data_IF_576356216082
#
_entry.id   IF_576356216082
#
_cell.length_a   1.000
_cell.length_b   1.000
_cell.length_c   1.000
_cell.angle_alpha   90.00
_cell.angle_beta   90.00
_cell.angle_gamma   90.00
#
_symmetry.space_group_name_H-M   'P 1'
#
loop_
_entity.id
_entity.type
_entity.pdbx_description
1 polymer ?
#
# COMPACT_ATOMS: atom_id res chain seq x y z
N UNK A 1 28.29 45.19 -49.65
CA UNK A 1 28.69 44.38 -48.27
C UNK A 1 27.61 43.68 -47.63
N UNK A 2 27.79 42.47 -47.09
CA UNK A 2 26.73 41.33 -47.37
C UNK A 2 26.52 41.41 -45.78
N UNK A 3 25.62 41.85 -44.73
CA UNK A 3 25.13 41.63 -43.40
C UNK A 3 24.96 40.34 -43.82
N UNK A 4 25.81 38.91 -42.81
CA UNK A 4 25.42 37.66 -42.71
C UNK A 4 24.19 37.63 -41.36
N UNK A 5 22.91 37.19 -41.63
CA UNK A 5 22.13 36.65 -40.92
C UNK A 5 22.53 35.58 -40.21
N UNK A 6 22.90 35.25 -39.01
CA UNK A 6 23.30 34.16 -37.75
C UNK A 6 21.90 34.13 -37.12
N UNK A 7 20.53 33.29 -37.85
CA UNK A 7 19.38 32.84 -37.06
C UNK A 7 20.45 31.45 -36.53
N UNK A 8 20.17 31.94 -35.03
CA UNK A 8 20.10 31.19 -33.74
C UNK A 8 19.05 30.45 -33.73
N UNK A 9 19.13 28.96 -34.38
CA UNK A 9 18.21 28.13 -34.08
C UNK A 9 18.09 28.12 -32.35
N UNK A 10 17.26 28.52 -31.95
CA UNK A 10 16.17 28.24 -30.24
C UNK A 10 16.05 26.96 -30.05
N UNK A 11 17.04 25.86 -29.73
CA UNK A 11 16.80 24.82 -29.51
C UNK A 11 15.83 24.58 -28.41
N UNK A 12 14.40 24.57 -28.99
CA UNK A 12 13.40 24.27 -27.90
C UNK A 12 13.70 23.44 -27.12
N UNK A 13 14.08 23.25 -26.00
CA UNK A 13 14.20 21.76 -24.81
C UNK A 13 12.79 21.50 -25.21
N UNK A 14 12.18 21.21 -25.50
CA UNK A 14 11.02 19.52 -25.47
C UNK A 14 11.44 18.74 -24.02
N UNK A 15 11.24 19.28 -22.68
CA UNK A 15 10.64 19.48 -21.52
C UNK A 15 9.98 18.21 -21.43
N UNK A 16 9.80 17.20 -21.63
CA UNK A 16 8.77 16.32 -21.50
C UNK A 16 7.80 16.47 -20.49
N UNK A 17 6.36 16.85 -20.56
CA UNK A 17 5.79 17.13 -19.04
C UNK A 17 5.38 16.20 -18.97
N UNK A 18 6.24 14.94 -18.93
CA UNK A 18 5.45 13.58 -17.90
C UNK A 18 5.31 13.68 -16.32
N UNK A 19 5.56 14.76 -16.02
CA UNK A 19 5.66 14.96 -14.20
C UNK A 19 4.14 15.04 -13.95
N UNK A 20 3.20 16.00 -14.85
CA UNK A 20 1.92 15.97 -14.17
C UNK A 20 0.58 15.08 -13.90
N UNK A 21 0.77 14.24 -14.85
CA UNK A 21 -0.23 13.22 -14.80
C UNK A 21 -0.14 11.82 -13.82
N UNK A 22 1.41 11.94 -13.71
CA UNK A 22 1.86 10.82 -12.17
C UNK A 22 0.81 11.54 -10.90
N UNK A 23 1.00 12.68 -11.06
CA UNK A 23 0.88 13.38 -9.64
C UNK A 23 -0.92 13.14 -9.25
N UNK A 24 -1.61 13.30 -9.91
CA UNK A 24 -3.22 13.33 -10.56
C UNK A 24 -3.43 12.18 -9.86
N UNK A 25 -3.02 10.46 -10.16
CA UNK A 25 -3.41 9.40 -9.38
C UNK A 25 -2.77 9.03 -8.49
N UNK A 26 -1.73 9.71 -7.80
CA UNK A 26 -1.25 9.81 -6.26
C UNK A 26 -2.34 9.92 -5.74
N UNK A 27 -2.73 9.13 -4.40
CA UNK A 27 -3.68 9.58 -3.70
C UNK A 27 -5.01 9.59 -3.84
N UNK A 28 -5.41 8.95 -4.70
CA UNK A 28 -6.83 8.93 -4.82
C UNK A 28 -7.20 7.14 -5.07
N UNK A 29 -6.59 6.59 -4.23
CA UNK A 29 -7.48 5.32 -3.68
C UNK A 29 -8.86 5.23 -3.33
N UNK A 30 -9.22 3.90 -4.12
CA UNK A 30 -10.59 3.91 -3.92
C UNK A 30 -11.29 3.13 -1.98
N UNK A 31 -12.03 3.32 -1.81
CA UNK A 31 -12.40 2.67 -0.16
C UNK A 31 -12.02 1.00 -0.26
N UNK A 32 -11.92 0.55 -1.49
CA UNK A 32 -12.25 -1.07 -1.53
C UNK A 32 -9.96 -1.03 -1.45
N UNK A 33 -9.44 -0.37 -1.83
CA UNK A 33 -7.87 -0.62 -2.39
C UNK A 33 -7.16 0.09 -0.59
N UNK A 34 -8.03 0.95 0.18
CA UNK A 34 -7.77 1.76 1.04
C UNK A 34 -8.18 0.36 2.40
N UNK A 35 -9.18 -0.49 2.37
CA UNK A 35 -9.43 -1.36 3.04
C UNK A 35 -8.15 -2.64 3.00
N UNK A 36 -7.99 -2.88 1.93
CA UNK A 36 -6.78 -3.96 1.11
C UNK A 36 -5.57 -3.49 2.21
N UNK A 37 -4.91 -2.14 1.59
CA UNK A 37 -4.26 -1.35 2.36
C UNK A 37 -4.00 -1.49 3.96
N UNK A 38 -5.03 -1.28 4.20
CA UNK A 38 -5.20 -1.62 6.01
C UNK A 38 -5.04 -3.14 6.60
N UNK A 39 -5.48 -4.28 5.33
CA UNK A 39 -5.71 -5.21 5.92
C UNK A 39 -4.12 -6.04 5.73
N UNK A 40 -3.41 -5.41 4.51
CA UNK A 40 -2.25 -6.22 4.32
C UNK A 40 -1.14 -5.22 5.70
N UNK A 41 -1.28 -4.12 5.74
CA UNK A 41 -0.41 -3.35 6.98
C UNK A 41 -1.31 -4.17 8.69
N UNK A 42 -2.43 -4.75 9.05
CA UNK A 42 -2.48 -5.70 9.63
C UNK A 42 -1.51 -7.05 10.11
N UNK A 43 -1.90 -7.30 8.96
CA UNK A 43 -0.84 -9.05 8.81
C UNK A 43 0.12 -8.85 8.75
N UNK A 44 0.89 -7.51 8.10
CA UNK A 44 2.23 -7.44 8.42
C UNK A 44 2.98 -6.72 10.01
N UNK A 45 2.15 -6.39 10.43
CA UNK A 45 2.51 -5.96 11.81
C UNK A 45 2.11 -7.04 12.95
N UNK A 46 1.82 -8.32 12.13
CA UNK A 46 1.33 -9.75 12.96
C UNK A 46 2.72 -10.16 12.68
N UNK A 47 2.77 -10.40 11.38
CA UNK A 47 4.29 -11.36 11.28
C UNK A 47 5.57 -11.23 11.61
N UNK A 48 5.71 -9.47 11.30
CA UNK A 48 6.77 -8.95 12.30
C UNK A 48 6.54 -8.23 13.21
N UNK A 49 6.56 -8.71 13.99
CA UNK A 49 6.19 -8.17 15.39
C UNK A 49 7.65 -7.80 16.19
N UNK A 50 7.43 -6.29 16.75
CA UNK A 50 8.50 -5.20 17.31
C UNK A 50 9.40 -5.47 16.57
N UNK A 51 9.18 -4.97 14.64
CA UNK A 51 10.26 -4.72 14.17
C UNK A 51 9.34 -3.25 13.53
N UNK A 52 10.39 -2.14 13.06
CA UNK A 52 10.01 -1.46 12.00
C UNK A 52 9.13 -1.10 10.96
N UNK A 53 9.13 -2.47 10.35
CA UNK A 53 7.41 -3.01 9.72
C UNK A 53 6.42 -3.02 10.49
N UNK A 54 6.35 -2.98 11.65
CA UNK A 54 5.16 -3.09 12.55
C UNK A 54 4.96 -1.99 12.76
N UNK A 55 5.50 -1.65 13.27
CA UNK A 55 6.10 0.56 13.53
C UNK A 55 5.11 1.13 12.14
N UNK A 56 5.54 0.75 11.12
CA UNK A 56 5.00 1.17 9.85
C UNK A 56 3.96 0.85 9.50
N UNK A 57 3.12 -0.36 9.60
CA UNK A 57 2.30 -0.57 9.37
C UNK A 57 0.98 -0.22 10.82
N UNK A 58 1.16 0.19 11.71
CA UNK A 58 0.67 0.72 13.09
C UNK A 58 0.18 1.97 12.18
N UNK A 59 1.14 2.68 11.48
CA UNK A 59 0.88 4.03 10.99
C UNK A 59 -0.21 4.03 9.90
N UNK A 60 0.23 2.92 8.87
CA UNK A 60 -0.73 2.82 7.66
C UNK A 60 -2.31 2.74 8.46
N UNK A 61 -2.31 1.80 9.18
CA UNK A 61 -3.81 1.62 9.83
C UNK A 61 -4.31 2.74 10.66
N UNK A 62 -3.47 3.66 11.13
CA UNK A 62 -4.17 4.92 11.69
C UNK A 62 -4.86 6.26 10.57
N UNK A 63 -3.76 6.15 9.54
CA UNK A 63 -4.15 7.01 8.69
C UNK A 63 -5.23 6.75 7.65
N UNK A 64 -5.41 5.53 7.19
CA UNK A 64 -6.22 5.02 6.47
C UNK A 64 -7.73 4.68 7.24
N UNK A 65 -7.48 4.41 8.30
CA UNK A 65 -8.79 4.14 9.83
C UNK A 65 -9.41 5.27 9.63
N UNK A 66 -8.96 6.79 9.91
CA UNK A 66 -9.43 7.78 9.68
C UNK A 66 -9.73 8.29 8.64
N UNK A 67 -8.94 7.87 7.20
CA UNK A 67 -9.75 8.27 5.91
C UNK A 67 -11.01 7.62 5.81
N UNK A 68 -11.09 6.56 5.85
CA UNK A 68 -12.01 5.91 6.00
C UNK A 68 -13.34 5.70 6.53
N UNK A 69 -13.38 6.33 7.62
CA UNK A 69 -13.52 6.79 8.91
C UNK A 69 -15.32 5.92 8.84
N UNK A 70 -15.07 4.59 8.46
CA UNK A 70 -15.84 3.45 8.53
C UNK A 70 -15.36 2.54 8.93
N UNK A 71 -14.17 1.93 9.32
CA UNK A 71 -13.45 1.15 10.24
C UNK A 71 -13.03 1.52 11.81
N UNK A 72 -13.69 0.70 12.52
CA UNK A 72 -13.60 0.76 13.79
C UNK A 72 -12.36 0.40 14.39
N UNK A 73 -11.99 0.67 15.21
CA UNK A 73 -10.85 -0.28 16.16
C UNK A 73 -11.37 -1.41 16.61
N UNK A 74 -12.72 -2.04 16.55
CA UNK A 74 -13.37 -3.15 17.03
C UNK A 74 -13.35 -4.43 15.86
N UNK A 75 -13.31 -3.51 14.63
CA UNK A 75 -12.63 -3.93 13.13
C UNK A 75 -11.34 -4.10 13.02
N UNK A 76 -10.66 -3.16 13.24
CA UNK A 76 -9.05 -4.06 13.42
C UNK A 76 -8.93 -4.94 14.03
N UNK A 77 -9.37 -4.97 15.20
CA UNK A 77 -8.68 -5.77 15.97
C UNK A 77 -9.14 -7.56 15.52
N UNK A 78 -10.81 -7.44 15.06
CA UNK A 78 -11.35 -8.66 14.52
C UNK A 78 -10.38 -8.95 13.61
N UNK A 79 -9.76 -8.00 12.45
CA UNK A 79 -9.23 -8.68 11.10
C UNK A 79 -7.78 -8.97 11.73
N UNK A 80 -7.31 -8.38 12.93
CA UNK A 80 -5.85 -8.60 13.56
C UNK A 80 -6.20 -10.03 14.35
N UNK A 81 -7.10 -10.56 14.95
CA UNK A 81 -7.40 -11.60 15.25
C UNK A 81 -7.26 -13.26 13.87
N UNK A 82 -7.77 -12.47 12.52
CA UNK A 82 -7.95 -13.44 11.36
C UNK A 82 -6.47 -13.28 10.94
N UNK A 83 -5.94 -12.31 10.82
CA UNK A 83 -3.85 -12.19 10.79
C UNK A 83 -3.61 -12.78 11.75
N UNK A 84 -3.50 -13.07 13.00
CA UNK A 84 -2.86 -14.04 13.33
C UNK A 84 -2.80 -15.82 13.33
N UNK A 85 -3.97 -16.17 12.03
CA UNK A 85 -4.48 -17.66 11.81
C UNK A 85 -3.46 -17.85 10.99
N UNK A 86 -2.80 -16.67 9.92
CA UNK A 86 -2.24 -16.88 8.89
C UNK A 86 -1.19 -17.14 9.22
N UNK A 87 -0.43 -17.20 10.15
CA UNK A 87 1.32 -17.36 10.34
C UNK A 87 1.32 -18.58 9.81
N UNK A 88 2.66 -18.62 9.28
CA UNK A 88 3.47 -20.13 8.93
C UNK A 88 2.97 -21.05 10.14
N UNK A 89 2.94 -22.04 9.84
CA UNK A 89 2.85 -23.03 11.61
C UNK A 89 3.82 -23.71 11.42
N UNK A 90 4.71 -23.87 10.17
CA UNK A 90 5.96 -24.97 9.82
C UNK A 90 7.26 -24.06 9.40
N UNK A 91 8.10 -24.49 9.63
CA UNK A 91 9.21 -23.62 8.18
C UNK A 91 8.97 -24.72 7.41
N UNK A 92 9.38 -23.91 6.16
CA UNK A 92 9.80 -24.54 4.33
C UNK A 92 10.56 -24.85 4.55
N UNK A 93 10.85 -26.16 2.91
CA UNK A 93 11.92 -26.92 3.00
C UNK A 93 13.02 -26.06 2.55
N UNK A 94 12.57 -24.42 2.07
CA UNK A 94 13.55 -23.99 1.24
C UNK A 94 13.89 -22.19 2.29
N UNK A 95 14.76 -22.93 3.80
CA UNK A 95 14.71 -22.21 4.66
C UNK A 95 14.05 -21.45 5.48
N UNK A 96 14.21 -20.73 6.62
CA UNK A 96 13.40 -19.73 6.95
C UNK A 96 12.58 -18.52 6.39
N UNK A 97 12.35 -18.73 5.29
CA UNK A 97 11.68 -17.85 4.19
C UNK A 97 10.33 -18.24 4.76
N UNK A 98 9.88 -17.48 5.37
CA UNK A 98 8.00 -17.58 5.87
C UNK A 98 6.77 -17.14 4.95
N UNK A 99 7.75 -16.47 3.47
CA UNK A 99 6.76 -15.97 2.83
C UNK A 99 5.48 -14.59 2.92
N UNK A 100 5.95 -14.12 4.69
CA UNK A 100 4.70 -13.13 5.09
C UNK A 100 4.57 -12.33 4.22
N UNK A 101 5.01 -11.74 3.39
CA UNK A 101 4.43 -10.66 2.48
C UNK A 101 3.74 -11.14 1.57
N UNK A 102 3.91 -12.40 1.00
CA UNK A 102 2.48 -12.58 -0.36
C UNK A 102 1.58 -13.24 0.71
N UNK A 103 1.63 -13.79 1.68
CA UNK A 103 0.48 -14.51 2.30
C UNK A 103 -0.22 -13.20 2.99
N UNK A 104 0.04 -11.99 3.15
CA UNK A 104 -0.63 -11.12 4.08
C UNK A 104 -0.80 -10.20 2.62
N UNK A 105 -0.62 -9.98 1.41
CA UNK A 105 -1.34 -9.84 -0.20
C UNK A 105 -2.47 -10.65 -0.50
N UNK A 106 -2.30 -11.95 0.04
CA UNK A 106 -3.54 -12.56 -0.32
C UNK A 106 -4.67 -12.84 0.65
N UNK A 107 -4.21 -12.41 2.60
CA UNK A 107 -4.88 -12.19 3.27
C UNK A 107 -5.80 -10.96 2.75
N UNK A 108 -4.79 -10.06 2.16
CA UNK A 108 -6.00 -8.67 2.27
C UNK A 108 -6.72 -8.74 0.81
N UNK A 109 -6.71 -9.74 0.19
CA UNK A 109 -7.64 -10.22 -1.35
C UNK A 109 -9.07 -10.81 -0.27
N UNK A 110 -9.14 -11.03 0.60
CA UNK A 110 -9.89 -11.91 1.07
C UNK A 110 -11.32 -11.08 1.57
N UNK A 111 -12.46 -12.58 1.10
CA UNK A 111 -13.49 -11.32 0.98
C UNK A 111 -14.32 -11.32 2.50
N UNK A 112 -13.85 -12.25 2.74
CA UNK A 112 -14.28 -12.04 5.03
C UNK A 112 -13.58 -11.28 5.05
N UNK A 113 -12.25 -10.44 5.35
CA UNK A 113 -11.31 -9.57 6.10
C UNK A 113 -12.39 -8.76 5.06
N UNK A 114 -12.39 -8.23 3.73
CA UNK A 114 -13.04 -7.09 3.74
C UNK A 114 -14.25 -6.84 3.87
N UNK A 115 -15.05 -7.36 4.33
CA UNK A 115 -16.51 -7.51 4.80
C UNK A 115 -16.28 -7.08 6.57
N UNK A 116 -14.69 -7.84 7.19
CA UNK A 116 -14.66 -7.48 8.41
C UNK A 116 -14.45 -5.96 8.91
N UNK A 117 -13.59 -4.95 7.05
CA UNK A 117 -13.43 -4.07 7.15
C UNK A 117 -14.24 -2.78 6.58
N UNK A 118 -15.73 -2.91 6.73
CA UNK A 118 -16.68 -2.66 6.49
C UNK A 118 -17.21 -2.50 4.95
N UNK A 119 -16.98 -3.33 4.28
CA UNK A 119 -17.47 -3.74 2.84
C UNK A 119 -19.00 -4.19 2.82
N UNK A 120 -19.70 -3.66 1.94
CA UNK A 120 -21.10 -4.06 2.01
C UNK A 120 -20.96 -4.60 0.94
#
# INVERSE_FOLDING_TARGET
MKAALLRGLGATALVAACAPAATETQGRETPAQMRRIVAQAICLAEAYPGTAIAADSAGVVAVYQGTLGTVTARDVEAVRAMAKEVRPSAPTPVGDRNFAIARCVLFAERADVARALGER
#
